data_IF_272858162293
#
_entry.id   IF_272858162293
#
_cell.length_a   1.000
_cell.length_b   1.000
_cell.length_c   1.000
_cell.angle_alpha   90.00
_cell.angle_beta   90.00
_cell.angle_gamma   90.00
#
_symmetry.space_group_name_H-M   'P 1'
#
loop_
_entity.id
_entity.type
_entity.pdbx_description
1 polymer ?
#
# COMPACT_ATOMS: atom_id res chain seq x y z
N UNK A 1 11.39 -19.51 0.16
CA UNK A 1 11.16 -18.47 0.15
C UNK A 1 11.99 -17.58 1.18
N UNK A 2 13.27 -17.89 0.54
CA UNK A 2 14.62 -17.28 1.33
C UNK A 2 15.40 -16.96 0.04
N UNK A 3 14.94 -15.99 -0.89
CA UNK A 3 15.67 -15.60 -1.68
C UNK A 3 16.44 -14.02 -2.06
N UNK A 4 15.47 -13.01 -1.01
CA UNK A 4 15.55 -12.16 -0.80
C UNK A 4 16.45 -11.64 0.42
N UNK A 5 16.85 -12.51 1.70
CA UNK A 5 17.35 -12.29 2.96
C UNK A 5 16.23 -11.32 4.14
N UNK A 6 15.08 -10.84 3.39
CA UNK A 6 14.62 -10.36 4.39
C UNK A 6 13.35 -10.53 4.80
N UNK A 7 13.97 -10.91 6.36
CA UNK A 7 13.45 -11.65 7.23
C UNK A 7 11.70 -11.00 7.99
N UNK A 8 11.56 -9.80 7.43
CA UNK A 8 9.49 -9.06 7.45
C UNK A 8 8.64 -9.82 6.72
N UNK A 9 7.71 -10.71 6.98
CA UNK A 9 7.08 -11.16 6.23
C UNK A 9 5.71 -10.57 5.60
N UNK A 10 5.86 -8.88 5.81
CA UNK A 10 5.01 -8.12 5.70
C UNK A 10 4.93 -7.21 4.60
N UNK A 11 4.03 -7.27 3.48
CA UNK A 11 4.46 -6.73 1.90
C UNK A 11 3.66 -5.29 2.39
N UNK A 12 4.99 -4.51 1.35
CA UNK A 12 4.51 -3.21 1.37
C UNK A 12 3.19 -3.21 0.75
N UNK A 13 2.89 -1.40 0.86
CA UNK A 13 1.15 -1.33 -0.27
C UNK A 13 1.49 -1.04 -1.47
N UNK A 14 3.06 -1.13 -2.21
CA UNK A 14 3.61 -1.93 -3.56
C UNK A 14 3.21 -3.01 -4.11
N UNK A 15 3.93 -4.12 -3.19
CA UNK A 15 3.51 -5.52 -3.12
C UNK A 15 2.44 -5.36 -3.05
N UNK A 16 1.17 -5.26 -2.72
CA UNK A 16 -0.34 -5.49 -2.22
C UNK A 16 -0.71 -4.92 -3.65
N UNK A 17 -0.71 -3.70 -3.91
CA UNK A 17 -1.30 -3.92 -5.14
C UNK A 17 -0.70 -4.03 -6.62
N UNK A 18 0.42 -4.85 -6.24
CA UNK A 18 1.10 -5.43 -7.66
C UNK A 18 0.13 -7.04 -7.33
N UNK A 19 0.30 -7.58 -6.60
CA UNK A 19 -0.46 -8.68 -6.09
C UNK A 19 -1.67 -9.29 -6.32
N UNK A 20 -2.32 -7.59 -5.96
CA UNK A 20 -3.99 -7.37 -6.28
C UNK A 20 -4.52 -7.02 -7.86
N UNK A 21 -3.45 -6.60 -8.30
CA UNK A 21 -3.47 -6.77 -9.85
C UNK A 21 -3.11 -7.62 -11.01
N UNK A 22 -2.37 -9.01 -10.55
CA UNK A 22 -2.11 -10.18 -10.63
C UNK A 22 -3.84 -11.04 -10.43
N UNK A 23 -4.26 -10.70 -9.30
CA UNK A 23 -5.20 -11.44 -9.05
C UNK A 23 -6.23 -11.18 -10.01
N UNK A 24 -6.67 -9.81 -10.16
CA UNK A 24 -7.68 -9.09 -10.96
C UNK A 24 -7.98 -9.68 -12.47
N UNK A 25 -6.85 -10.56 -12.93
CA UNK A 25 -6.98 -11.27 -14.10
C UNK A 25 -7.83 -12.42 -14.14
N UNK A 26 -7.84 -12.60 -12.91
CA UNK A 26 -8.88 -14.09 -12.68
C UNK A 26 -10.03 -14.06 -11.72
N UNK A 27 -9.77 -12.92 -10.89
CA UNK A 27 -10.68 -12.59 -9.74
C UNK A 27 -11.49 -11.30 -10.02
N UNK A 28 -13.52 -11.81 -10.39
CA UNK A 28 -13.58 -10.45 -10.79
C UNK A 28 -14.22 -9.07 -9.55
N UNK A 29 -13.91 -10.20 -8.56
CA UNK A 29 -13.68 -9.13 -6.83
C UNK A 29 -12.44 -8.21 -7.03
N UNK A 30 -11.03 -8.72 -7.38
CA UNK A 30 -10.07 -7.86 -7.49
C UNK A 30 -10.27 -7.24 -8.25
N UNK A 31 -10.86 -7.12 -9.43
CA UNK A 31 -10.91 -6.07 -10.51
C UNK A 31 -11.49 -5.18 -10.24
N UNK A 32 -12.85 -5.05 -9.39
CA UNK A 32 -13.57 -4.07 -8.83
C UNK A 32 -13.05 -3.50 -8.05
N UNK A 33 -11.95 -4.47 -6.96
CA UNK A 33 -11.64 -3.58 -6.06
C UNK A 33 -10.51 -2.57 -6.65
N UNK A 34 -10.03 -3.16 -7.98
CA UNK A 34 -8.87 -2.09 -8.48
C UNK A 34 -9.55 -0.83 -9.27
N UNK A 35 -10.77 -1.20 -9.83
CA UNK A 35 -11.63 0.03 -10.28
C UNK A 35 -11.85 1.05 -9.28
N UNK A 36 -11.82 0.67 -7.78
CA UNK A 36 -12.15 1.85 -6.49
C UNK A 36 -11.06 2.76 -6.44
N UNK A 37 -9.82 2.37 -6.63
CA UNK A 37 -8.72 3.04 -6.63
C UNK A 37 -8.69 4.65 -6.83
N UNK A 38 -9.49 4.93 -7.67
CA UNK A 38 -9.42 6.52 -8.69
C UNK A 38 -10.01 6.76 -7.45
N UNK A 39 -11.40 6.21 -6.38
CA UNK A 39 -11.87 6.97 -5.42
C UNK A 39 -11.45 7.32 -4.50
N UNK A 40 -10.25 7.35 -4.01
CA UNK A 40 -9.25 7.45 -3.22
C UNK A 40 -8.58 8.97 -2.91
N UNK A 41 -8.60 9.31 -4.45
CA UNK A 41 -8.14 10.70 -4.57
C UNK A 41 -8.93 11.58 -3.73
N UNK A 42 -7.82 12.20 -2.88
CA UNK A 42 -8.12 13.43 -2.04
C UNK A 42 -8.59 13.03 -0.67
N UNK A 43 -8.96 11.40 -0.07
CA UNK A 43 -8.93 10.94 1.02
C UNK A 43 -7.77 11.22 1.50
N UNK A 44 -8.49 11.53 2.75
CA UNK A 44 -7.04 11.40 4.07
C UNK A 44 -6.73 10.35 4.67
N UNK A 45 -5.53 10.27 5.14
CA UNK A 45 -5.05 8.87 5.77
C UNK A 45 -4.33 9.45 6.72
N UNK A 46 -4.25 8.92 8.07
CA UNK A 46 -3.64 9.08 9.44
C UNK A 46 -2.92 7.98 9.54
N UNK A 47 -1.80 7.74 10.02
CA UNK A 47 -0.73 6.66 10.19
C UNK A 47 -0.13 7.11 11.76
N UNK A 48 -0.23 5.95 12.42
CA UNK A 48 0.12 5.77 13.73
C UNK A 48 2.08 6.01 14.18
N UNK A 49 2.36 5.68 12.74
CA UNK A 49 4.14 5.55 12.51
C UNK A 49 4.27 6.34 11.66
N UNK A 50 5.63 7.20 10.96
CA UNK A 50 6.30 7.82 10.19
C UNK A 50 6.11 6.68 9.30
N UNK A 51 5.31 6.40 7.92
CA UNK A 51 5.59 5.51 7.12
C UNK A 51 6.58 5.05 6.09
N UNK A 52 7.27 3.83 5.40
CA UNK A 52 8.35 3.61 4.92
C UNK A 52 8.25 4.33 3.75
N UNK A 53 8.90 5.37 2.87
CA UNK A 53 9.28 5.68 1.98
C UNK A 53 8.41 5.36 0.55
N UNK A 54 8.87 3.36 0.64
CA UNK A 54 8.02 3.10 -0.44
C UNK A 54 6.41 3.42 -0.19
N UNK A 55 5.72 3.11 1.14
CA UNK A 55 4.41 3.15 0.90
C UNK A 55 4.19 4.33 0.75
N UNK A 56 4.58 6.11 1.55
CA UNK A 56 4.21 7.25 1.05
C UNK A 56 4.50 7.25 -0.26
N UNK A 57 5.49 6.68 -0.93
CA UNK A 57 5.04 7.21 -2.68
C UNK A 57 3.98 6.90 -2.90
N UNK A 58 3.62 5.50 -2.99
CA UNK A 58 2.45 4.67 -3.45
C UNK A 58 1.12 5.70 -2.77
N UNK A 59 0.68 5.97 -1.79
CA UNK A 59 -0.13 6.88 -1.27
C UNK A 59 -0.01 8.21 -1.73
N UNK A 60 0.53 8.65 -2.23
CA UNK A 60 0.97 10.04 -2.86
C UNK A 60 0.56 9.91 -4.50
N UNK A 61 1.06 8.89 -4.72
CA UNK A 61 0.49 8.50 -6.38
C UNK A 61 -0.77 8.22 -6.66
N UNK A 62 -1.80 7.61 -5.78
CA UNK A 62 -2.98 7.38 -5.43
C UNK A 62 -3.79 9.03 -5.11
N UNK A 63 -3.08 9.81 -4.82
CA UNK A 63 -3.67 11.03 -4.39
C UNK A 63 -4.30 11.31 -3.31
N UNK A 64 -4.02 10.48 -2.04
CA UNK A 64 -4.04 10.27 -0.81
C UNK A 64 -3.06 11.61 -0.21
N UNK A 65 -4.14 12.23 0.99
CA UNK A 65 -3.70 13.44 1.89
C UNK A 65 -3.04 12.34 3.11
N UNK A 66 -1.71 12.21 3.37
CA UNK A 66 -1.38 11.29 4.26
C UNK A 66 -0.89 12.52 5.60
N UNK A 67 -1.12 12.20 6.74
CA UNK A 67 -0.58 12.15 8.01
C UNK A 67 -0.07 11.30 8.59
N UNK A 68 0.84 10.72 9.63
CA UNK A 68 1.45 10.46 10.50
C UNK A 68 1.69 11.36 11.86
N UNK A 69 1.96 10.35 12.98
CA UNK A 69 2.36 10.60 14.01
C UNK A 69 4.29 10.86 13.87
N UNK A 70 4.99 11.65 14.75
CA UNK A 70 6.51 11.72 14.39
C UNK A 70 7.14 11.03 15.07
N UNK A 71 6.72 9.16 14.95
CA UNK A 71 7.37 8.24 15.34
C UNK A 71 7.53 6.97 14.11
N UNK A 72 8.86 6.76 14.78
CA UNK A 72 9.27 5.35 13.38
C UNK A 72 8.60 4.18 14.53
N UNK A 73 8.25 3.47 12.87
CA UNK A 73 7.62 1.61 13.88
C UNK A 73 8.92 1.28 14.49
N UNK A 74 8.26 0.40 15.77
CA UNK A 74 9.56 -0.42 16.06
C UNK A 74 9.35 -1.78 15.82
N UNK A 75 10.65 -2.28 15.62
CA UNK A 75 10.74 -3.72 14.85
C UNK A 75 10.01 -4.69 16.17
#
# INVERSE_FOLDING_TARGET
MDHLGNRNPRLHTDEVLIALSICAATNPTAELAMEQLYNLRGCEVHSSVILSPVDEKVFRRLGINITCEPMYENK
#
